data_IF_867154960752
#
_entry.id   IF_867154960752
#
_cell.length_a   1.000
_cell.length_b   1.000
_cell.length_c   1.000
_cell.angle_alpha   90.00
_cell.angle_beta   90.00
_cell.angle_gamma   90.00
#
_symmetry.space_group_name_H-M   'P 1'
#
loop_
_entity.id
_entity.type
_entity.pdbx_description
1 polymer ?
#
# COMPACT_ATOMS: atom_id res chain seq x y z
N UNK A 1 -10.79 3.33 -6.23
CA UNK A 1 -9.49 4.11 -7.15
C UNK A 1 -9.92 4.57 -8.46
N UNK A 2 -10.48 4.21 -9.49
CA UNK A 2 -10.70 4.68 -10.28
C UNK A 2 -11.69 5.82 -10.65
N UNK A 3 -12.48 6.07 -10.02
CA UNK A 3 -13.13 6.95 -9.39
C UNK A 3 -12.74 8.30 -8.79
N UNK A 4 -11.41 8.24 -8.14
CA UNK A 4 -10.45 8.67 -8.00
C UNK A 4 -9.45 9.12 -8.81
N UNK A 5 -9.08 8.77 -9.69
CA UNK A 5 -8.54 9.30 -10.90
C UNK A 5 -7.07 8.13 -10.88
N UNK A 6 -7.04 7.09 -9.53
CA UNK A 6 -6.08 6.75 -9.63
C UNK A 6 -5.68 5.18 -10.07
N UNK A 7 -5.08 4.96 -11.21
CA UNK A 7 -4.55 4.21 -12.28
C UNK A 7 -4.45 2.65 -11.44
N UNK A 8 -4.48 1.65 -12.10
CA UNK A 8 -3.74 0.59 -11.19
C UNK A 8 -4.92 -0.86 -11.41
N UNK A 9 -4.49 -2.15 -12.58
CA UNK A 9 -5.14 -3.13 -12.77
C UNK A 9 -5.59 -3.95 -11.61
N UNK A 10 -6.26 -5.17 -11.82
CA UNK A 10 -6.10 -6.56 -10.66
C UNK A 10 -4.75 -6.54 -11.03
N UNK A 11 -4.16 -7.22 -11.86
CA UNK A 11 -2.77 -7.45 -11.87
C UNK A 11 -2.17 -7.07 -11.63
N UNK A 12 -2.06 -6.06 -11.28
CA UNK A 12 -0.76 -4.82 -10.79
C UNK A 12 -1.35 -5.32 -9.46
N UNK A 13 -2.22 -4.73 -8.86
CA UNK A 13 -2.56 -4.89 -7.76
C UNK A 13 -2.16 -6.05 -6.62
N UNK A 14 -3.03 -7.33 -7.65
CA UNK A 14 -2.79 -9.14 -7.40
C UNK A 14 -1.13 -9.11 -7.24
N UNK A 15 -0.21 -9.22 -7.92
CA UNK A 15 1.54 -9.07 -8.34
C UNK A 15 1.76 -8.68 -6.67
N UNK A 16 1.84 -7.48 -6.61
CA UNK A 16 2.28 -6.77 -4.89
C UNK A 16 2.03 -7.21 -4.31
N UNK A 17 0.45 -7.14 -3.73
CA UNK A 17 -0.07 -8.09 -2.33
C UNK A 17 0.49 -9.12 -2.46
N UNK A 18 1.00 -10.10 -3.32
CA UNK A 18 1.33 -11.57 -3.41
C UNK A 18 2.87 -11.77 -2.49
N UNK A 19 3.46 -10.47 -3.58
CA UNK A 19 4.84 -10.33 -3.14
C UNK A 19 5.01 -9.43 -1.48
N UNK A 20 4.40 -8.66 -1.08
CA UNK A 20 4.64 -7.93 -0.37
C UNK A 20 3.90 -8.81 0.86
N UNK A 21 2.94 -9.49 0.86
CA UNK A 21 2.12 -10.20 2.62
C UNK A 21 1.51 -11.54 2.07
N UNK A 22 1.76 -12.11 0.74
CA UNK A 22 1.10 -13.15 0.19
C UNK A 22 -0.29 -13.32 0.53
N UNK A 23 -0.65 -11.71 0.94
CA UNK A 23 -2.34 -11.66 0.92
C UNK A 23 -2.98 -11.63 2.08
N UNK A 24 -2.25 -11.73 3.03
CA UNK A 24 -2.37 -11.27 4.49
C UNK A 24 -2.61 -10.03 4.72
N UNK A 25 -3.91 -9.77 5.26
CA UNK A 25 -4.05 -7.99 5.84
C UNK A 25 -3.44 -7.52 6.84
N UNK A 26 -3.15 -8.58 7.44
CA UNK A 26 -2.71 -8.26 9.39
C UNK A 26 -1.04 -8.36 8.97
N UNK A 27 -0.34 -8.64 8.39
CA UNK A 27 0.90 -8.44 8.16
C UNK A 27 1.47 -7.11 8.72
N UNK A 28 2.51 -7.05 9.46
CA UNK A 28 3.46 -6.42 10.13
C UNK A 28 4.63 -6.68 10.19
N UNK A 29 5.69 -5.92 9.42
CA UNK A 29 7.12 -6.00 9.94
C UNK A 29 7.67 -5.35 10.67
N UNK A 30 8.16 -5.89 11.61
CA UNK A 30 9.03 -5.51 13.12
C UNK A 30 10.08 -5.21 13.09
N UNK A 31 11.26 -5.82 11.90
CA UNK A 31 12.39 -5.89 11.75
C UNK A 31 13.24 -4.97 11.64
N UNK A 32 12.85 -4.12 10.19
CA UNK A 32 13.48 -3.46 9.35
C UNK A 32 13.86 -2.00 9.98
N UNK A 33 14.64 -1.53 8.95
CA UNK A 33 14.86 0.14 10.09
C UNK A 33 13.21 0.89 9.81
N UNK A 34 12.57 0.80 8.91
CA UNK A 34 11.17 1.45 10.02
C UNK A 34 10.74 1.11 10.63
N UNK A 35 10.34 -0.60 11.03
CA UNK A 35 10.15 -0.80 12.63
C UNK A 35 11.20 0.00 13.81
N UNK A 36 12.66 -0.19 13.30
CA UNK A 36 13.40 0.60 14.39
C UNK A 36 13.24 1.76 14.62
N UNK A 37 12.61 2.53 13.65
CA UNK A 37 11.95 3.81 13.24
C UNK A 37 10.47 4.29 14.46
N UNK A 38 10.38 3.34 14.78
CA UNK A 38 8.92 3.03 15.20
C UNK A 38 7.53 3.76 13.89
N UNK A 39 7.64 3.13 12.56
CA UNK A 39 6.61 3.28 11.45
C UNK A 39 6.71 1.73 11.00
N UNK A 40 6.62 0.77 11.68
CA UNK A 40 6.63 -0.53 10.81
C UNK A 40 5.75 -0.51 9.36
N UNK A 41 5.94 -1.26 8.65
CA UNK A 41 5.29 -1.38 7.68
C UNK A 41 4.36 -2.51 7.42
N UNK A 42 2.95 -2.20 7.35
CA UNK A 42 1.78 -3.30 7.31
C UNK A 42 1.09 -3.59 5.82
N UNK A 43 0.06 -4.26 6.26
CA UNK A 43 -1.02 -4.69 5.41
C UNK A 43 -0.57 -5.08 4.45
N UNK A 44 -1.83 -5.32 3.21
CA UNK A 44 -1.60 -5.94 1.80
C UNK A 44 -0.01 -5.64 1.42
N UNK A 45 -0.01 -4.31 1.06
CA UNK A 45 1.34 -3.58 0.40
C UNK A 45 2.04 -3.02 1.46
N UNK A 46 2.04 -3.36 2.64
CA UNK A 46 3.35 -3.45 3.31
C UNK A 46 3.66 -2.16 3.36
N UNK A 47 2.73 -1.08 3.47
CA UNK A 47 2.64 0.67 3.51
C UNK A 47 2.75 0.89 5.07
N UNK A 48 3.98 2.03 4.76
CA UNK A 48 4.19 2.30 6.63
C UNK A 48 3.72 3.72 6.73
N UNK A 49 3.44 4.11 8.01
CA UNK A 49 2.01 5.50 8.54
C UNK A 49 1.88 6.62 7.80
N UNK A 50 3.21 7.32 7.73
CA UNK A 50 3.43 8.58 7.30
C UNK A 50 3.26 8.35 5.42
N UNK A 51 3.48 7.39 4.67
CA UNK A 51 2.84 7.23 3.48
C UNK A 51 1.57 7.10 3.34
N UNK A 52 0.77 6.24 4.27
CA UNK A 52 -0.41 5.99 4.60
C UNK A 52 -1.52 7.65 4.67
N UNK A 53 -0.79 8.28 5.53
CA UNK A 53 -1.65 9.41 5.81
C UNK A 53 -1.52 10.45 4.85
N UNK A 54 -0.59 10.31 3.81
CA UNK A 54 -0.09 11.10 3.24
C UNK A 54 -0.75 10.75 1.64
N UNK A 55 -1.25 9.61 1.67
CA UNK A 55 -1.62 9.23 0.21
C UNK A 55 -3.23 8.60 0.45
N UNK A 56 -3.73 8.62 1.76
CA UNK A 56 -4.68 8.09 2.36
C UNK A 56 -6.28 9.08 0.90
N UNK A 57 -6.72 8.00 0.67
CA UNK A 57 -8.14 8.24 -0.28
C UNK A 57 -9.16 8.52 0.62
N UNK A 58 -9.65 9.55 0.43
CA UNK A 58 -11.04 9.93 0.97
C UNK A 58 -12.41 8.92 0.59
N UNK A 59 -13.04 8.59 1.91
CA UNK A 59 -13.73 7.59 1.46
C UNK A 59 -13.40 6.13 1.56
N UNK A 60 -12.18 5.86 2.35
CA UNK A 60 -11.95 4.54 2.41
C UNK A 60 -11.77 4.60 4.65
N UNK A 61 -11.63 3.66 4.94
CA UNK A 61 -11.54 3.53 6.55
C UNK A 61 -9.98 4.12 7.01
N UNK A 62 -9.99 4.83 7.98
CA UNK A 62 -8.74 5.55 8.09
C UNK A 62 -8.05 4.54 9.08
N UNK A 63 -8.04 3.48 8.65
CA UNK A 63 -7.21 1.81 9.11
C UNK A 63 -6.15 1.96 8.17
N UNK A 64 -5.05 1.41 8.49
CA UNK A 64 -3.76 1.02 7.20
C UNK A 64 -3.84 0.04 7.48
N UNK A 65 -4.48 -1.07 8.12
CA UNK A 65 -4.54 -2.45 8.07
C UNK A 65 -5.86 -3.12 7.20
N UNK A 66 -7.04 -1.81 7.22
CA UNK A 66 -7.99 -2.36 6.31
C UNK A 66 -7.54 -2.40 4.69
N UNK A 67 -8.06 -3.03 4.36
CA UNK A 67 -7.42 -4.17 3.18
C UNK A 67 -7.88 -3.36 1.60
N UNK A 68 -8.70 -2.20 2.09
CA UNK A 68 -9.16 -1.19 0.71
C UNK A 68 -8.31 -0.01 1.42
N UNK A 69 -8.03 0.90 2.15
CA UNK A 69 -7.48 1.95 2.55
C UNK A 69 -5.78 1.87 1.83
N UNK A 70 -5.13 0.18 2.56
CA UNK A 70 -4.06 -0.29 2.64
C UNK A 70 -3.92 -0.42 0.59
N UNK A 71 -4.78 -0.78 0.14
CA UNK A 71 -4.49 -0.85 -1.38
C UNK A 71 -4.72 0.68 -1.87
N UNK A 72 -5.79 0.91 -1.77
CA UNK A 72 -5.86 2.37 -2.07
C UNK A 72 -4.70 3.68 -2.34
N UNK A 73 -4.33 3.82 -0.85
CA UNK A 73 -3.20 4.37 0.02
C UNK A 73 -1.93 3.89 -0.86
N UNK A 74 -1.46 2.91 -1.21
CA UNK A 74 -0.87 2.54 -1.73
C UNK A 74 -0.48 2.53 -3.30
N UNK A 75 -1.57 2.55 -3.52
CA UNK A 75 -2.02 2.99 -5.80
C UNK A 75 -1.75 4.04 -5.87
N UNK A 76 -2.18 5.05 -4.92
CA UNK A 76 -2.13 6.57 -4.72
C UNK A 76 -0.87 7.04 -4.65
N UNK A 77 -0.12 6.30 -3.65
CA UNK A 77 1.31 6.49 -3.73
C UNK A 77 2.54 5.61 -4.98
N UNK A 78 2.19 4.87 -5.58
CA UNK A 78 2.83 4.03 -6.65
C UNK A 78 2.51 5.15 -8.25
N UNK A 79 1.37 5.93 -8.06
CA UNK A 79 1.09 6.64 -8.95
C UNK A 79 1.74 7.93 -8.92
N UNK A 80 1.66 8.39 -7.69
CA UNK A 80 2.28 10.03 -8.10
C UNK A 80 4.57 9.24 -7.93
N UNK A 81 4.87 8.09 -7.53
CA UNK A 81 5.77 7.80 -7.72
C UNK A 81 6.49 7.43 -9.02
N UNK A 82 5.55 6.38 -9.38
CA UNK A 82 5.73 5.35 -10.70
C UNK A 82 5.02 5.48 -11.88
N UNK A 83 3.78 6.46 -11.45
CA UNK A 83 2.86 6.94 -12.89
C UNK A 83 1.49 5.64 -12.65
N UNK A 84 1.34 4.25 -11.93
CA UNK A 84 0.73 3.05 -12.01
C UNK A 84 1.29 2.36 -10.99
N UNK A 85 0.36 1.35 -10.12
CA UNK A 85 0.65 0.47 -9.29
C UNK A 85 1.09 -0.75 -9.94
N UNK A 86 1.12 -0.38 -11.67
CA UNK A 86 0.98 -1.61 -12.65
C UNK A 86 3.04 -1.84 -12.79
N UNK A 87 3.42 -0.41 -12.47
CA UNK A 87 4.75 -0.21 -12.88
C UNK A 87 5.50 -0.57 -11.97
N UNK A 88 5.42 -0.96 -10.76
CA UNK A 88 5.47 -1.57 -9.49
C UNK A 88 6.19 -3.03 -9.73
N UNK A 89 7.93 -3.32 -9.59
CA UNK A 89 8.33 -4.29 -9.54
C UNK A 89 9.02 -4.46 -8.66
N UNK A 90 9.39 -3.88 -7.55
CA UNK A 90 9.97 -4.72 -6.69
C UNK A 90 9.15 -4.10 -5.22
N UNK A 91 9.76 -4.77 -4.18
CA UNK A 91 8.89 -4.41 -3.01
C UNK A 91 8.86 -3.21 -2.81
N UNK A 92 7.83 -2.39 -1.75
CA UNK A 92 7.90 -1.18 -1.38
C UNK A 92 8.60 -1.17 0.16
#
# INVERSE_FOLDING_TARGET
>A
MAAKGIPGTYEGIYKNVMRESSGNPNVVNDWDINAQNGTPSKGLLQVIQPTFDTYHVAGTADDLLDPVANITAASNYAYHVYGSIDNVNSAY
#
